data_IF_079437917138
#
_entry.id   IF_079437917138
#
_cell.length_a   1.000
_cell.length_b   1.000
_cell.length_c   1.000
_cell.angle_alpha   90.00
_cell.angle_beta   90.00
_cell.angle_gamma   90.00
#
_symmetry.space_group_name_H-M   'P 1'
#
loop_
_entity.id
_entity.type
_entity.pdbx_description
1 polymer ?
#
# COMPACT_ATOMS: atom_id res chain seq x y z
N UNK A 1 55.77 1.21 19.99
CA UNK A 1 55.85 1.90 21.64
C UNK A 1 54.07 2.24 21.73
N UNK A 2 53.71 1.36 23.03
CA UNK A 2 52.02 1.68 22.94
C UNK A 2 52.29 2.99 23.65
N UNK A 3 51.30 4.02 23.63
CA UNK A 3 50.87 4.89 24.40
C UNK A 3 50.59 4.55 25.62
N UNK A 4 51.08 5.13 26.59
CA UNK A 4 50.91 4.96 28.46
C UNK A 4 50.00 6.25 28.70
N UNK A 5 49.85 7.62 27.86
CA UNK A 5 49.78 8.72 28.32
C UNK A 5 48.18 9.04 28.86
N UNK A 6 47.20 7.77 28.84
CA UNK A 6 45.81 7.76 29.09
C UNK A 6 45.91 7.18 30.61
N UNK A 7 46.10 7.78 31.71
CA UNK A 7 46.28 7.50 32.76
C UNK A 7 44.74 8.48 33.00
N UNK A 8 43.32 7.10 33.31
CA UNK A 8 41.71 6.82 33.78
C UNK A 8 41.94 7.75 34.48
N UNK A 9 40.64 8.52 34.63
CA UNK A 9 40.45 9.62 35.88
C UNK A 9 39.50 8.64 36.91
N UNK A 10 40.03 7.37 37.49
CA UNK A 10 39.87 6.93 38.32
C UNK A 10 40.28 6.53 39.59
N UNK A 11 39.98 6.67 40.77
CA UNK A 11 40.74 6.36 42.32
C UNK A 11 41.33 5.24 42.03
N UNK A 12 43.07 5.58 42.89
CA UNK A 12 43.37 4.01 43.17
C UNK A 12 42.70 2.80 43.72
N UNK A 13 41.83 2.90 44.51
CA UNK A 13 40.85 2.38 45.25
C UNK A 13 39.97 1.49 44.73
N UNK A 14 39.57 2.32 43.13
CA UNK A 14 38.89 1.15 41.79
C UNK A 14 39.72 0.60 41.22
N UNK A 15 40.68 1.00 40.87
CA UNK A 15 41.87 0.42 39.99
C UNK A 15 41.94 -1.18 40.52
N UNK A 16 42.27 -1.41 41.70
CA UNK A 16 42.76 -2.23 42.73
C UNK A 16 41.47 -3.09 42.85
N UNK A 17 40.38 -2.51 42.97
CA UNK A 17 38.95 -3.50 42.89
C UNK A 17 38.50 -4.35 41.55
N UNK A 18 38.76 -3.10 40.40
CA UNK A 18 39.00 -3.86 39.30
C UNK A 18 39.68 -4.65 38.76
N UNK A 19 40.81 -4.70 39.09
CA UNK A 19 41.46 -5.81 39.31
C UNK A 19 41.57 -7.11 39.71
N UNK A 20 40.93 -7.13 41.05
CA UNK A 20 40.62 -7.78 42.03
C UNK A 20 39.28 -8.55 41.12
N UNK A 21 38.07 -8.00 40.79
CA UNK A 21 37.14 -7.90 39.91
C UNK A 21 37.46 -9.10 38.67
N UNK A 22 38.57 -8.91 38.04
CA UNK A 22 38.73 -9.70 37.28
C UNK A 22 40.14 -10.77 37.40
N UNK A 23 40.61 -10.62 38.47
CA UNK A 23 41.23 -12.02 38.68
C UNK A 23 40.63 -12.99 39.02
N UNK A 24 39.23 -12.47 39.75
CA UNK A 24 38.15 -13.53 40.13
C UNK A 24 37.53 -13.90 39.09
N UNK A 25 36.84 -13.38 38.49
CA UNK A 25 36.87 -13.96 36.38
C UNK A 25 37.35 -14.85 35.84
N UNK A 26 38.79 -14.56 36.10
CA UNK A 26 39.58 -16.00 35.36
C UNK A 26 39.86 -17.14 36.49
N UNK A 27 40.10 -16.71 37.60
CA UNK A 27 39.76 -17.61 38.62
C UNK A 27 38.73 -18.75 38.79
N UNK A 28 37.40 -17.70 37.86
CA UNK A 28 36.13 -19.16 37.54
C UNK A 28 35.88 -19.30 36.31
N UNK A 29 37.37 -18.90 35.54
CA UNK A 29 37.75 -20.30 34.21
C UNK A 29 36.85 -19.02 33.26
N UNK A 30 36.18 -17.87 33.14
CA UNK A 30 36.13 -16.79 32.33
C UNK A 30 37.39 -15.62 32.15
N UNK A 31 37.62 -16.39 30.49
CA UNK A 31 38.44 -15.35 29.79
C UNK A 31 37.82 -14.18 29.68
N UNK A 32 38.33 -13.33 29.55
CA UNK A 32 38.34 -11.82 29.54
C UNK A 32 38.11 -11.37 27.37
N UNK A 33 39.01 -12.64 27.12
CA UNK A 33 38.57 -12.12 25.45
C UNK A 33 37.51 -13.20 24.86
N UNK A 34 37.17 -14.06 25.55
CA UNK A 34 35.74 -15.34 25.28
C UNK A 34 35.21 -14.14 25.94
N UNK A 35 34.86 -13.84 27.06
CA UNK A 35 33.47 -12.85 27.38
C UNK A 35 33.51 -11.71 26.00
N UNK A 36 34.56 -10.88 25.84
CA UNK A 36 34.04 -9.97 25.00
C UNK A 36 33.98 -10.77 23.13
N UNK A 37 34.47 -11.76 23.34
CA UNK A 37 34.09 -12.13 21.59
C UNK A 37 32.46 -12.76 21.90
N UNK A 38 32.11 -13.89 23.22
CA UNK A 38 30.62 -13.75 23.30
C UNK A 38 29.90 -12.72 23.22
N UNK A 39 30.33 -11.71 23.90
CA UNK A 39 29.60 -10.50 23.85
C UNK A 39 29.24 -9.88 22.28
N UNK A 40 29.86 -10.12 21.89
CA UNK A 40 30.02 -9.48 20.27
C UNK A 40 29.04 -10.77 19.46
N UNK A 41 29.24 -11.79 19.65
CA UNK A 41 28.56 -12.86 18.88
C UNK A 41 27.38 -12.42 19.41
N UNK A 42 26.75 -12.67 20.70
CA UNK A 42 25.59 -12.46 21.42
C UNK A 42 24.76 -10.58 20.42
N UNK A 43 25.55 -9.72 20.84
CA UNK A 43 25.04 -8.79 19.83
C UNK A 43 24.77 -8.81 18.63
N UNK A 44 25.49 -9.50 17.80
CA UNK A 44 25.48 -9.78 16.10
C UNK A 44 24.18 -10.57 15.85
N UNK A 45 23.59 -11.46 16.87
CA UNK A 45 22.33 -12.72 17.31
C UNK A 45 21.31 -11.16 17.49
N UNK A 46 21.42 -10.42 18.67
CA UNK A 46 20.65 -9.56 18.89
C UNK A 46 19.98 -8.56 17.46
N UNK A 47 21.35 -8.48 17.15
CA UNK A 47 21.13 -7.27 15.51
C UNK A 47 20.71 -8.21 14.47
N UNK A 48 20.78 -9.78 14.49
CA UNK A 48 20.28 -10.40 13.40
C UNK A 48 18.49 -10.95 13.56
N UNK A 49 18.20 -10.46 14.72
CA UNK A 49 16.53 -10.78 15.33
C UNK A 49 15.82 -9.80 15.33
N UNK A 50 16.33 -8.84 14.64
CA UNK A 50 15.72 -6.90 14.64
C UNK A 50 14.41 -7.47 14.28
N UNK A 51 13.49 -6.38 14.17
CA UNK A 51 11.88 -6.41 13.46
C UNK A 51 12.17 -6.04 12.30
N UNK A 52 13.50 -5.02 12.06
CA UNK A 52 14.22 -4.69 10.61
C UNK A 52 14.07 -6.21 9.98
N UNK A 53 15.25 -7.07 10.54
CA UNK A 53 15.51 -8.53 9.55
C UNK A 53 14.40 -9.19 9.48
N UNK A 54 13.36 -8.86 10.35
CA UNK A 54 12.00 -10.28 10.68
C UNK A 54 10.75 -9.35 9.39
N UNK A 55 11.01 -8.19 9.09
CA UNK A 55 9.97 -7.40 8.21
C UNK A 55 10.53 -7.92 6.93
N UNK A 56 12.16 -8.25 6.69
CA UNK A 56 12.74 -8.53 5.35
C UNK A 56 12.09 -10.53 5.01
N UNK A 57 12.09 -11.06 6.07
CA UNK A 57 11.76 -12.58 6.26
C UNK A 57 10.93 -12.68 5.64
N UNK A 58 10.01 -11.65 6.51
CA UNK A 58 7.98 -11.55 6.27
C UNK A 58 7.55 -11.42 5.10
N UNK A 59 8.56 -10.70 4.02
CA UNK A 59 8.41 -10.05 2.97
C UNK A 59 8.43 -11.14 1.79
N UNK A 60 9.55 -11.47 2.22
CA UNK A 60 10.08 -12.87 1.22
C UNK A 60 9.54 -13.76 1.23
N UNK A 61 8.55 -14.54 2.45
CA UNK A 61 7.79 -15.95 2.55
C UNK A 61 6.33 -15.39 2.01
N UNK A 62 5.51 -14.62 2.55
CA UNK A 62 3.99 -14.12 2.69
C UNK A 62 3.72 -13.02 1.79
N UNK A 63 4.69 -11.85 2.32
CA UNK A 63 3.53 -10.46 1.49
C UNK A 63 3.95 -10.95 -0.51
N UNK A 64 5.18 -11.05 -1.33
CA UNK A 64 5.57 -12.08 -2.06
C UNK A 64 4.19 -12.53 -3.05
N UNK A 65 4.08 -13.74 -1.61
CA UNK A 65 2.89 -14.62 -2.54
C UNK A 65 1.64 -14.18 -2.40
N UNK A 66 0.58 -13.48 -1.30
CA UNK A 66 -0.88 -13.48 -1.54
C UNK A 66 -1.07 -12.00 -2.01
N UNK A 67 0.18 -10.56 -1.81
CA UNK A 67 -0.75 -9.49 -2.33
C UNK A 67 -0.43 -9.08 -3.54
N UNK A 68 -1.13 -8.66 -4.57
CA UNK A 68 -1.04 -8.43 -5.35
C UNK A 68 -0.04 -6.72 -5.48
N UNK A 69 -0.19 -6.45 -4.56
CA UNK A 69 0.59 -5.25 -4.51
C UNK A 69 1.67 -5.14 -3.42
N UNK A 70 2.46 -5.93 -2.75
CA UNK A 70 3.44 -6.12 -1.85
C UNK A 70 4.15 -4.78 -1.85
N UNK A 71 4.36 -3.37 -2.16
CA UNK A 71 5.32 -2.36 -2.23
C UNK A 71 4.37 -1.46 -1.29
N UNK A 72 3.62 -1.75 -1.68
CA UNK A 72 2.75 -0.59 -0.55
C UNK A 72 2.95 -0.65 1.35
N UNK A 73 2.77 -1.85 1.50
CA UNK A 73 2.92 -2.25 2.93
C UNK A 73 4.13 -1.85 2.99
N UNK A 74 5.54 -2.02 2.31
CA UNK A 74 6.65 -2.45 2.51
C UNK A 74 6.89 -0.34 2.74
N UNK A 75 6.72 -0.08 1.75
CA UNK A 75 6.80 1.53 1.74
C UNK A 75 5.88 2.16 3.03
N UNK A 76 5.02 1.52 3.85
CA UNK A 76 4.07 2.20 4.62
C UNK A 76 5.22 1.70 6.12
N UNK A 77 5.61 0.70 6.30
CA UNK A 77 6.62 0.10 7.50
C UNK A 77 7.80 0.39 7.54
N UNK A 78 8.37 1.30 5.99
CA UNK A 78 9.54 1.80 5.92
C UNK A 78 9.34 3.03 6.72
N UNK A 79 8.41 3.94 6.24
CA UNK A 79 8.09 5.39 6.06
C UNK A 79 7.96 5.33 7.80
N UNK A 80 7.35 4.87 8.61
CA UNK A 80 6.51 5.02 9.83
C UNK A 80 6.82 4.30 10.63
N UNK A 81 6.54 2.98 10.73
CA UNK A 81 7.14 1.51 11.53
C UNK A 81 8.61 1.80 11.73
N UNK A 82 9.22 1.52 11.08
CA UNK A 82 10.80 0.86 10.94
C UNK A 82 11.68 2.05 11.61
N UNK A 83 11.34 3.41 11.46
CA UNK A 83 12.01 4.58 12.03
C UNK A 83 11.99 4.23 13.45
N UNK A 84 11.00 4.13 13.91
CA UNK A 84 10.72 4.06 15.50
C UNK A 84 11.46 2.44 16.43
N UNK A 85 10.59 1.30 15.76
CA UNK A 85 10.79 0.33 16.24
C UNK A 85 12.15 -1.00 15.55
N UNK A 86 12.58 -0.14 13.79
CA UNK A 86 13.52 -1.17 13.26
C UNK A 86 14.38 -1.82 13.86
N UNK A 87 14.91 -1.45 14.77
CA UNK A 87 16.32 -1.75 15.75
C UNK A 87 16.51 -2.47 16.84
N UNK A 88 14.84 -2.69 17.25
CA UNK A 88 14.82 -3.19 18.35
C UNK A 88 14.57 -4.72 17.75
N UNK A 89 14.10 -5.95 19.02
CA UNK A 89 13.69 -6.86 19.35
C UNK A 89 12.21 -6.92 18.89
N UNK A 90 11.54 -7.77 18.53
CA UNK A 90 10.29 -8.06 17.95
C UNK A 90 9.80 -8.17 19.77
N UNK A 91 10.26 -8.92 20.71
CA UNK A 91 9.69 -9.06 22.34
C UNK A 91 9.72 -8.22 23.09
N UNK A 92 10.23 -6.67 22.39
CA UNK A 92 10.70 -5.80 22.96
C UNK A 92 9.64 -4.40 22.88
N UNK A 93 8.74 -5.27 21.99
CA UNK A 93 7.81 -4.01 21.60
C UNK A 93 6.57 -4.19 22.36
N UNK A 94 6.32 -2.84 22.96
CA UNK A 94 5.12 -2.53 23.92
C UNK A 94 3.82 -1.80 22.83
N UNK A 95 3.09 -2.23 23.19
CA UNK A 95 1.54 -1.84 22.95
C UNK A 95 1.58 -0.30 22.82
N UNK A 96 2.31 0.20 24.00
CA UNK A 96 2.33 1.94 23.91
C UNK A 96 3.10 2.64 22.81
N UNK A 97 4.08 1.52 22.33
CA UNK A 97 5.03 2.05 21.17
C UNK A 97 4.52 1.93 19.90
N UNK A 98 3.26 1.06 19.60
CA UNK A 98 2.40 0.63 18.98
C UNK A 98 1.67 1.63 18.40
N UNK A 99 0.82 2.54 19.58
CA UNK A 99 -0.16 3.52 20.14
C UNK A 99 0.71 4.69 19.35
N UNK A 100 1.81 4.97 20.08
CA UNK A 100 2.65 6.04 19.87
C UNK A 100 3.08 6.37 18.45
N UNK A 101 3.43 5.44 17.41
CA UNK A 101 3.63 5.06 16.35
C UNK A 101 2.09 5.53 15.55
N UNK A 102 1.29 5.11 15.64
CA UNK A 102 0.00 5.18 14.71
C UNK A 102 -0.39 6.67 15.24
N UNK A 103 -0.77 7.35 16.61
CA UNK A 103 -0.69 8.75 17.26
C UNK A 103 0.17 9.79 16.16
N UNK A 104 1.37 9.65 16.21
CA UNK A 104 2.15 10.43 15.15
C UNK A 104 1.93 10.63 13.69
N UNK A 105 1.42 9.42 13.43
CA UNK A 105 0.29 9.29 11.58
C UNK A 105 -0.73 10.07 12.05
N UNK A 106 -1.68 9.95 12.98
CA UNK A 106 -2.66 11.08 12.35
C UNK A 106 -2.72 12.37 13.03
N UNK A 107 -1.47 12.75 14.01
CA UNK A 107 -1.31 14.47 14.22
C UNK A 107 -0.85 14.94 12.96
N UNK A 108 -0.54 13.92 12.06
CA UNK A 108 0.29 14.69 10.59
C UNK A 108 -1.44 14.47 9.47
N UNK A 109 -2.34 14.03 9.97
CA UNK A 109 -3.92 14.77 9.22
C UNK A 109 -3.99 13.02 8.29
N UNK A 110 -2.85 11.95 8.38
CA UNK A 110 -3.51 10.85 7.69
C UNK A 110 -4.28 9.45 8.51
N UNK A 111 -4.90 9.70 8.83
CA UNK A 111 -5.70 8.75 9.73
C UNK A 111 -5.98 7.27 8.92
N UNK A 112 -6.11 7.23 7.73
CA UNK A 112 -6.38 6.12 6.90
C UNK A 112 -5.06 5.36 6.81
N UNK A 113 -3.64 5.94 6.58
CA UNK A 113 -2.55 5.76 6.21
C UNK A 113 -1.84 5.15 8.16
N UNK A 114 -2.41 5.34 8.88
CA UNK A 114 -2.35 5.00 10.54
C UNK A 114 -2.83 3.90 10.75
N UNK A 115 -4.24 3.69 10.08
CA UNK A 115 -4.88 2.47 10.09
C UNK A 115 -4.06 1.08 9.18
N UNK A 116 -3.76 1.14 7.97
CA UNK A 116 -3.21 0.56 6.95
C UNK A 116 -1.66 0.32 7.78
N UNK A 117 -0.82 1.21 8.22
CA UNK A 117 0.28 1.04 9.15
C UNK A 117 0.07 0.01 10.37
N UNK A 118 -0.70 0.20 11.28
CA UNK A 118 -1.74 -0.89 12.32
C UNK A 118 -2.14 -2.19 11.84
N UNK A 119 -2.42 -2.37 10.60
CA UNK A 119 -2.94 -3.59 10.21
C UNK A 119 -1.41 -4.39 9.39
N UNK A 120 -0.75 -3.36 8.84
CA UNK A 120 0.45 -4.36 8.62
C UNK A 120 1.59 -4.46 9.39
N UNK A 121 1.78 -3.87 10.57
CA UNK A 121 2.22 -4.25 11.53
C UNK A 121 1.36 -5.74 12.40
N UNK A 122 -0.17 -5.23 12.74
CA UNK A 122 -0.77 -6.67 13.30
C UNK A 122 -0.43 -8.36 12.22
N UNK A 123 -0.46 -7.93 10.94
CA UNK A 123 0.40 -9.09 10.04
C UNK A 123 1.88 -9.17 10.62
N UNK A 124 2.48 -8.49 10.78
CA UNK A 124 3.76 -8.83 10.53
C UNK A 124 3.96 -9.51 12.29
N UNK A 125 3.47 -8.80 13.38
CA UNK A 125 3.51 -9.96 14.82
C UNK A 125 2.56 -10.82 14.62
N UNK A 126 1.90 -11.31 13.71
CA UNK A 126 0.80 -12.20 13.26
C UNK A 126 1.92 -13.26 12.50
N UNK A 127 2.69 -13.19 12.03
CA UNK A 127 3.43 -13.93 11.11
C UNK A 127 5.06 -14.26 12.51
N UNK A 128 5.02 -13.60 13.30
CA UNK A 128 6.21 -13.76 14.08
C UNK A 128 5.74 -14.73 15.52
N UNK A 129 4.11 -14.56 15.79
CA UNK A 129 3.64 -15.48 16.58
C UNK A 129 3.59 -17.01 16.02
N UNK A 130 3.61 -16.90 14.91
CA UNK A 130 3.18 -18.60 13.88
C UNK A 130 4.94 -19.08 14.05
N UNK A 131 5.99 -17.95 13.89
CA UNK A 131 7.41 -18.63 13.97
C UNK A 131 7.70 -19.01 15.13
N UNK A 132 7.22 -18.52 16.38
CA UNK A 132 7.40 -18.46 17.83
C UNK A 132 8.42 -17.85 18.33
N UNK A 133 8.26 -16.23 17.44
CA UNK A 133 9.17 -15.21 17.83
C UNK A 133 8.61 -14.63 18.79
N UNK A 134 7.78 -14.32 19.13
CA UNK A 134 7.26 -13.34 20.27
C UNK A 134 5.27 -14.17 20.52
N UNK A 135 4.80 -13.96 22.06
CA UNK A 135 4.23 -14.49 22.61
C UNK A 135 2.29 -13.87 22.20
N UNK A 136 2.78 -12.46 22.34
CA UNK A 136 1.52 -11.71 21.79
C UNK A 136 1.64 -10.88 20.96
N UNK A 137 0.76 -10.17 20.37
CA UNK A 137 0.55 -8.90 19.15
C UNK A 137 0.32 -8.01 20.05
N UNK A 138 1.24 -7.34 19.89
CA UNK A 138 1.24 -5.62 20.20
C UNK A 138 -0.15 -4.90 19.85
N UNK A 139 0.34 -5.05 18.08
CA UNK A 139 -1.07 -4.01 17.56
C UNK A 139 -1.84 -4.89 16.98
N UNK A 140 -2.37 -6.08 17.69
CA UNK A 140 -3.57 -6.79 18.28
C UNK A 140 -4.62 -5.91 18.56
N UNK A 141 -3.98 -5.53 20.21
CA UNK A 141 -4.63 -5.02 20.99
C UNK A 141 -5.01 -3.44 20.68
N UNK A 142 -4.56 -2.86 20.13
CA UNK A 142 -4.89 -1.75 19.04
C UNK A 142 -5.97 -1.77 18.19
N UNK A 143 -7.19 -1.61 18.47
CA UNK A 143 -8.57 -1.52 17.77
C UNK A 143 -8.25 -0.22 16.89
N UNK A 144 -8.69 -0.94 15.20
CA UNK A 144 -8.79 -0.06 14.48
C UNK A 144 -9.28 0.92 14.63
N UNK A 145 -11.24 0.69 15.47
CA UNK A 145 -11.82 1.86 15.74
C UNK A 145 -11.38 2.68 16.56
N UNK A 146 -10.42 3.06 17.14
CA UNK A 146 -9.28 4.14 17.73
C UNK A 146 -8.52 4.90 16.79
N UNK A 147 -8.35 4.43 15.81
CA UNK A 147 -7.45 4.98 15.00
C UNK A 147 -8.02 5.67 13.79
N UNK A 148 -8.92 4.63 13.36
CA UNK A 148 -9.58 5.68 11.83
C UNK A 148 -10.99 5.44 11.95
N UNK A 149 -12.08 6.09 11.48
CA UNK A 149 -13.18 5.66 10.85
C UNK A 149 -13.04 5.84 9.66
N UNK A 150 -14.08 4.92 9.05
CA UNK A 150 -13.88 5.17 7.44
C UNK A 150 -14.81 5.88 7.02
N UNK A 151 -13.97 6.99 6.89
CA UNK A 151 -14.77 8.07 6.13
C UNK A 151 -15.07 7.74 4.30
N UNK A 152 -16.10 7.73 4.12
CA UNK A 152 -16.61 7.47 2.46
C UNK A 152 -15.92 9.32 1.96
N UNK A 153 -15.58 9.07 0.41
CA UNK A 153 -15.18 10.63 -0.33
C UNK A 153 -16.23 10.65 -1.48
N UNK A 154 -17.22 11.14 -1.08
CA UNK A 154 -18.71 10.89 -1.44
C UNK A 154 -18.44 12.03 -2.63
N UNK A 155 -17.58 11.95 -3.53
CA UNK A 155 -16.99 12.95 -4.48
C UNK A 155 -17.46 12.48 -5.74
N UNK A 156 -18.77 13.02 -6.44
CA UNK A 156 -19.08 12.57 -7.27
C UNK A 156 -19.21 13.74 -8.88
N UNK A 157 -18.81 13.60 -9.49
CA UNK A 157 -18.77 14.72 -11.08
C UNK A 157 -20.21 14.69 -10.97
N UNK A 158 -20.85 15.96 -10.83
CA UNK A 158 -22.25 16.60 -11.54
C UNK A 158 -22.12 16.72 -13.38
N UNK A 159 -23.33 16.20 -13.60
CA UNK A 159 -23.33 16.24 -15.29
C UNK A 159 -23.07 17.33 -16.45
N UNK A 160 -23.07 18.77 -15.68
CA UNK A 160 -22.20 19.49 -16.03
C UNK A 160 -20.65 19.41 -15.85
N UNK A 161 -20.41 19.46 -15.07
CA UNK A 161 -18.75 18.88 -14.44
C UNK A 161 -18.72 17.99 -15.46
N UNK A 162 -18.76 16.66 -15.79
CA UNK A 162 -19.14 15.84 -16.87
C UNK A 162 -18.60 16.29 -18.52
N UNK A 163 -20.06 16.84 -18.79
CA UNK A 163 -19.59 18.04 -19.65
C UNK A 163 -18.96 18.68 -20.06
N UNK A 164 -18.25 19.33 -19.05
CA UNK A 164 -16.92 20.02 -19.09
C UNK A 164 -15.15 19.37 -19.39
N UNK A 165 -15.24 18.57 -18.51
CA UNK A 165 -14.09 17.34 -18.90
C UNK A 165 -14.24 16.63 -20.15
N UNK A 166 -15.43 16.11 -21.10
CA UNK A 166 -15.18 15.76 -21.99
C UNK A 166 -14.64 16.31 -22.88
N UNK A 167 -15.31 17.67 -23.15
CA UNK A 167 -15.34 19.05 -23.91
C UNK A 167 -13.31 19.18 -24.33
N UNK A 168 -13.21 19.14 -22.44
CA UNK A 168 -11.75 19.71 -22.62
C UNK A 168 -10.60 18.33 -22.89
N UNK A 169 -11.22 17.77 -22.70
CA UNK A 169 -10.77 16.59 -23.13
C UNK A 169 -10.52 15.65 -24.45
N UNK A 170 -11.76 16.26 -25.37
CA UNK A 170 -11.90 16.71 -26.74
C UNK A 170 -10.57 17.93 -27.28
N UNK A 171 -10.68 18.87 -26.73
CA UNK A 171 -9.98 19.98 -27.06
C UNK A 171 -8.46 19.41 -26.73
N UNK A 172 -7.86 19.02 -25.78
CA UNK A 172 -6.66 18.86 -25.52
C UNK A 172 -5.88 18.64 -26.60
N UNK A 173 -3.98 18.78 -26.54
CA UNK A 173 -3.71 18.10 -27.31
C UNK A 173 -3.30 16.61 -26.99
N UNK A 174 -4.19 15.49 -26.34
CA UNK A 174 -3.68 14.64 -25.57
C UNK A 174 -3.51 13.79 -26.86
N UNK A 175 -2.93 12.37 -27.11
CA UNK A 175 -2.85 11.63 -27.75
C UNK A 175 -4.71 10.66 -27.41
N UNK A 176 -4.78 10.32 -29.04
CA UNK A 176 -6.28 9.98 -29.65
C UNK A 176 -7.09 8.82 -28.51
N UNK A 177 -6.30 8.12 -28.03
CA UNK A 177 -6.38 6.85 -27.13
C UNK A 177 -6.71 7.31 -25.92
N UNK A 178 -5.97 8.14 -24.97
CA UNK A 178 -6.07 8.73 -23.78
C UNK A 178 -7.43 10.01 -23.74
N UNK A 179 -7.95 10.28 -25.39
CA UNK A 179 -9.05 10.99 -24.98
C UNK A 179 -10.11 10.24 -24.98
N UNK A 180 -10.45 8.78 -25.58
CA UNK A 180 -11.19 7.69 -26.08
C UNK A 180 -11.48 6.88 -24.73
N UNK A 181 -10.11 6.86 -23.78
CA UNK A 181 -10.92 6.00 -22.64
C UNK A 181 -11.53 6.33 -21.42
N UNK A 182 -11.30 8.00 -21.40
CA UNK A 182 -12.89 8.53 -20.24
C UNK A 182 -13.91 8.44 -20.92
N UNK A 183 -14.08 8.62 -22.26
CA UNK A 183 -15.15 8.21 -22.89
C UNK A 183 -15.81 7.18 -22.39
N UNK A 184 -15.34 5.77 -23.20
CA UNK A 184 -15.45 4.28 -23.12
C UNK A 184 -15.67 4.35 -21.21
N UNK A 185 -15.23 4.70 -20.43
CA UNK A 185 -15.26 4.86 -18.93
C UNK A 185 -16.55 5.38 -18.84
N UNK A 186 -16.80 6.31 -18.88
CA UNK A 186 -18.34 6.81 -18.56
C UNK A 186 -19.29 5.76 -19.22
N UNK A 187 -18.94 5.34 -20.80
CA UNK A 187 -20.04 4.83 -21.44
C UNK A 187 -20.03 3.04 -20.83
N UNK A 188 -19.09 2.70 -20.41
CA UNK A 188 -19.17 1.03 -19.73
C UNK A 188 -19.04 1.00 -18.17
N UNK A 189 -19.21 2.08 -17.72
CA UNK A 189 -19.39 2.34 -16.11
C UNK A 189 -18.16 1.21 -15.35
N UNK A 190 -16.70 0.60 -15.83
CA UNK A 190 -15.92 -0.23 -15.67
C UNK A 190 -14.74 0.55 -15.05
N UNK A 191 -13.96 0.18 -14.40
CA UNK A 191 -13.02 0.66 -13.17
C UNK A 191 -12.06 0.46 -14.35
N UNK A 192 -11.25 1.50 -14.06
CA UNK A 192 -10.24 2.10 -14.51
C UNK A 192 -9.27 0.91 -15.31
N UNK A 193 -8.92 0.07 -14.50
CA UNK A 193 -7.65 -1.13 -14.38
C UNK A 193 -8.52 -2.16 -15.62
N UNK A 194 -9.99 -2.65 -15.71
CA UNK A 194 -10.54 -3.45 -16.16
C UNK A 194 -10.33 -2.94 -17.66
N UNK A 195 -10.86 -1.44 -17.70
CA UNK A 195 -10.86 -1.02 -19.11
C UNK A 195 -9.03 -1.33 -20.03
N UNK A 196 -8.69 -0.93 -18.91
CA UNK A 196 -6.94 -1.14 -19.53
C UNK A 196 -6.49 -2.58 -19.57
N UNK A 197 -7.13 -3.53 -19.33
CA UNK A 197 -6.26 -4.64 -19.21
C UNK A 197 -7.49 -5.56 -20.66
N UNK A 198 -8.45 -5.21 -20.75
CA UNK A 198 -9.47 -5.94 -21.91
C UNK A 198 -8.67 -6.02 -23.15
N UNK A 199 -8.62 -6.96 -23.28
CA UNK A 199 -8.94 -7.58 -24.85
C UNK A 199 -9.20 -7.44 -26.20
N UNK A 200 -9.02 -7.26 -27.03
CA UNK A 200 -10.00 -7.28 -28.55
C UNK A 200 -10.46 -8.55 -28.67
N UNK A 201 -10.26 -9.50 -28.30
CA UNK A 201 -10.81 -10.66 -28.46
C UNK A 201 -11.94 -11.01 -27.38
N UNK A 202 -11.96 -10.00 -26.16
CA UNK A 202 -13.04 -10.37 -25.49
C UNK A 202 -14.20 -9.72 -25.59
N UNK A 203 -13.80 -8.64 -26.89
CA UNK A 203 -15.34 -7.65 -27.16
C UNK A 203 -16.22 -8.45 -28.28
N UNK A 204 -17.01 -9.34 -28.11
CA UNK A 204 -18.39 -9.06 -28.58
C UNK A 204 -18.33 -8.02 -29.57
N UNK A 205 -18.04 -8.46 -31.13
CA UNK A 205 -18.77 -7.48 -32.09
C UNK A 205 -19.98 -7.65 -32.21
N UNK A 206 -21.01 -8.66 -32.16
CA UNK A 206 -22.74 -8.72 -32.35
C UNK A 206 -23.24 -8.87 -31.45
N UNK A 207 -23.01 -8.36 -30.06
CA UNK A 207 -23.77 -8.60 -29.25
C UNK A 207 -23.48 -7.01 -28.61
N UNK A 208 -25.34 -6.24 -28.17
CA UNK A 208 -25.15 -4.83 -27.07
C UNK A 208 -23.76 -5.60 -26.32
N UNK A 209 -23.39 -3.97 -25.95
CA UNK A 209 -21.62 -4.31 -25.46
C UNK A 209 -21.84 -4.14 -24.21
N UNK A 210 -21.59 -5.41 -23.76
CA UNK A 210 -21.55 -6.20 -22.50
C UNK A 210 -19.72 -6.64 -22.57
N UNK A 211 -19.32 -5.92 -21.77
CA UNK A 211 -17.94 -6.32 -21.55
C UNK A 211 -17.63 -7.62 -20.49
N UNK A 212 -17.50 -8.64 -20.98
CA UNK A 212 -17.23 -10.28 -20.32
C UNK A 212 -15.96 -10.13 -19.59
N UNK A 213 -15.57 -9.84 -18.89
CA UNK A 213 -13.70 -10.37 -18.20
C UNK A 213 -13.84 -11.88 -18.05
N UNK A 214 -12.78 -12.21 -19.03
CA UNK A 214 -12.18 -13.72 -18.52
C UNK A 214 -11.33 -14.32 -17.36
N UNK A 215 -11.06 -13.14 -16.63
CA UNK A 215 -10.41 -13.69 -15.21
C UNK A 215 -11.86 -13.63 -14.14
N UNK A 216 -11.72 -14.95 -13.95
CA UNK A 216 -12.69 -15.43 -12.61
C UNK A 216 -12.95 -15.06 -11.24
N UNK A 217 -13.04 -13.82 -11.68
CA UNK A 217 -13.29 -12.97 -10.13
C UNK A 217 -14.82 -12.88 -10.51
N UNK A 218 -15.63 -13.87 -9.95
CA UNK A 218 -16.97 -13.71 -9.70
C UNK A 218 -17.48 -12.45 -8.64
N UNK A 219 -17.98 -11.53 -9.54
CA UNK A 219 -18.31 -10.61 -8.51
C UNK A 219 -18.62 -9.28 -9.34
N UNK A 220 -19.33 -8.90 -10.36
CA UNK A 220 -20.00 -7.83 -10.64
C UNK A 220 -21.08 -7.47 -11.25
N UNK A 221 -22.04 -8.72 -10.73
CA UNK A 221 -23.77 -8.03 -11.36
C UNK A 221 -23.51 -6.90 -11.66
N UNK A 222 -24.59 -6.46 -12.71
CA UNK A 222 -25.08 -5.55 -13.00
C UNK A 222 -25.80 -5.02 -11.45
N UNK A 223 -25.12 -3.93 -10.99
CA UNK A 223 -26.38 -3.48 -10.12
C UNK A 223 -27.50 -2.79 -11.40
N UNK A 224 -28.71 -3.33 -11.59
CA UNK A 224 -29.75 -2.25 -12.15
C UNK A 224 -30.02 -0.83 -11.32
N UNK A 225 -29.29 0.16 -11.96
CA UNK A 225 -30.26 1.27 -11.37
C UNK A 225 -31.41 1.06 -10.41
N UNK A 226 -31.51 2.03 -9.70
CA UNK A 226 -32.62 2.01 -8.54
C UNK A 226 -33.71 1.50 -9.85
N UNK A 227 -34.87 0.44 -9.10
CA UNK A 227 -36.20 0.10 -9.67
C UNK A 227 -37.43 0.77 -9.45
N UNK A 228 -36.79 2.31 -9.03
CA UNK A 228 -37.55 3.23 -8.98
C UNK A 228 -38.03 3.79 -10.31
N UNK A 229 -36.72 4.02 -11.25
CA UNK A 229 -36.51 4.84 -12.37
C UNK A 229 -37.27 4.30 -13.14
N UNK A 230 -38.20 3.30 -13.64
CA UNK A 230 -38.59 2.77 -13.89
C UNK A 230 -40.26 3.57 -14.43
N UNK A 231 -40.69 4.54 -14.09
CA UNK A 231 -41.96 4.89 -13.97
C UNK A 231 -41.72 6.43 -15.03
N UNK A 232 -40.62 6.53 -15.96
CA UNK A 232 -40.94 7.58 -16.88
C UNK A 232 -39.95 7.69 -18.17
N UNK A 233 -39.82 6.80 -18.96
CA UNK A 233 -39.00 7.51 -20.27
C UNK A 233 -39.95 5.93 -21.10
N UNK A 234 -40.92 6.98 -21.27
CA UNK A 234 -41.67 6.23 -22.59
C UNK A 234 -41.51 7.03 -23.64
N UNK A 235 -40.03 6.33 -24.15
CA UNK A 235 -39.55 7.59 -25.56
C UNK A 235 -38.92 6.36 -26.44
N UNK A 236 -39.19 5.93 -27.38
CA UNK A 236 -38.19 4.75 -28.52
C UNK A 236 -37.29 6.10 -28.89
N UNK A 237 -36.18 6.58 -28.38
CA UNK A 237 -34.98 7.28 -29.35
C UNK A 237 -33.71 6.24 -29.54
N UNK A 238 -33.24 6.20 -30.61
CA UNK A 238 -32.32 5.07 -30.79
C UNK A 238 -30.90 4.81 -29.71
N UNK A 239 -30.34 3.72 -30.51
CA UNK A 239 -29.52 3.23 -29.83
C UNK A 239 -28.28 4.47 -30.06
N UNK A 240 -27.34 4.75 -29.42
CA UNK A 240 -26.34 5.95 -30.16
C UNK A 240 -25.46 4.43 -30.70
N UNK A 241 -25.22 4.68 -31.95
CA UNK A 241 -24.44 4.05 -32.32
C UNK A 241 -22.95 4.55 -32.30
N UNK A 242 -22.14 3.10 -31.19
CA UNK A 242 -20.75 3.08 -30.97
C UNK A 242 -20.17 3.14 -31.60
N UNK A 243 -19.42 4.05 -32.86
CA UNK A 243 -18.47 3.43 -33.92
C UNK A 243 -17.30 3.06 -33.30
N UNK A 244 -17.26 1.64 -33.38
CA UNK A 244 -16.04 0.86 -33.31
C UNK A 244 -15.10 1.68 -34.21
N UNK A 245 -13.70 2.27 -33.55
CA UNK A 245 -12.73 2.58 -33.87
C UNK A 245 -11.26 1.17 -34.26
N UNK A 246 -11.41 0.93 -35.55
CA UNK A 246 -9.86 -0.35 -35.54
C UNK A 246 -8.70 0.58 -35.13
N UNK A 247 -8.30 -0.17 -34.45
CA UNK A 247 -7.02 -0.19 -34.13
C UNK A 247 -6.09 0.52 -35.74
N UNK A 248 -6.44 -0.03 -36.70
CA UNK A 248 -5.45 0.41 -38.01
C UNK A 248 -6.02 2.03 -38.23
N UNK A 249 -6.64 2.51 -37.63
CA UNK A 249 -7.08 3.87 -37.64
C UNK A 249 -6.12 4.87 -36.53
N UNK A 250 -5.28 3.94 -35.61
CA UNK A 250 -4.77 5.11 -34.74
C UNK A 250 -3.40 5.23 -35.38
N UNK A 251 -3.35 5.02 -36.49
CA UNK A 251 -1.63 5.40 -36.84
C UNK A 251 -1.48 6.30 -37.88
N UNK A 252 -2.46 7.31 -38.03
CA UNK A 252 -2.35 8.04 -39.13
C UNK A 252 -2.50 9.45 -38.16
N UNK A 253 -1.38 10.46 -38.68
CA UNK A 253 -1.59 12.13 -37.88
C UNK A 253 -2.39 12.93 -38.26
N UNK A 254 -3.31 12.71 -38.77
CA UNK A 254 -4.32 13.84 -39.88
C UNK A 254 -5.16 14.19 -38.89
N UNK A 255 -5.89 14.81 -38.07
CA UNK A 255 -6.41 15.49 -37.79
C UNK A 255 -7.33 16.11 -38.70
N UNK A 256 -8.84 15.70 -38.73
CA UNK A 256 -9.95 16.12 -38.76
C UNK A 256 -10.21 16.17 -37.79
N UNK A 257 -10.50 16.94 -37.21
CA UNK A 257 -11.75 16.57 -35.53
C UNK A 257 -13.52 17.50 -36.17
N UNK A 258 -13.72 17.07 -37.15
CA UNK A 258 -15.03 17.42 -37.72
C UNK A 258 -15.83 16.29 -37.42
N UNK A 259 -16.36 15.72 -35.76
CA UNK A 259 -17.68 15.32 -35.44
C UNK A 259 -18.47 16.06 -36.17
N UNK A 260 -19.85 15.35 -36.61
CA UNK A 260 -20.85 16.97 -36.97
C UNK A 260 -21.89 16.93 -35.95
N UNK A 261 -22.01 18.00 -35.66
CA UNK A 261 -22.71 19.60 -34.55
C UNK A 261 -24.08 18.49 -34.39
N UNK A 262 -24.51 17.29 -35.00
CA UNK A 262 -26.22 17.42 -35.24
C UNK A 262 -26.41 16.74 -33.73
N UNK A 263 -25.49 16.15 -33.17
CA UNK A 263 -26.04 15.03 -32.03
C UNK A 263 -25.81 15.26 -30.99
N UNK A 264 -25.76 16.38 -30.57
CA UNK A 264 -25.99 17.50 -29.19
C UNK A 264 -26.78 17.69 -29.32
N UNK A 265 -27.36 18.69 -30.41
CA UNK A 265 -28.71 19.24 -29.72
C UNK A 265 -29.90 19.13 -29.04
N UNK A 266 -30.24 17.65 -28.40
CA UNK A 266 -31.59 17.06 -27.82
C UNK A 266 -31.32 17.20 -26.17
N UNK A 267 -30.26 16.87 -25.74
CA UNK A 267 -29.96 17.61 -24.42
C UNK A 267 -29.79 19.10 -23.60
N UNK A 268 -31.28 19.51 -23.87
CA UNK A 268 -31.76 20.72 -22.66
C UNK A 268 -32.62 20.24 -21.62
#
# INVERSE_FOLDING_TARGET
MAALDDCPAFSIAEARRRREESREQVAHGKSRAATKQAGKEAEAAKQANTVRAFVEICYAEVESKVSSRPHNTRRVLDKDALQTIGARLPVDVSIDEVSKITDKIKARGADQMALQTRNAMKCLFAYAIARSKVQFNPAAAVEARYIATARSRDVALTSQEIGKLLRGTCQSSMKRQHKLAPHLLILCMVRKFELHEVRWDEIDKNAPPHLTNATGVAGALLAPMCSEARGQVSSPAAPPAVVIVPASSMATPSCDCSMPQAAFADLK
#
